data_IF_975484558979
#
_entry.id   IF_975484558979
#
_cell.length_a   1.000
_cell.length_b   1.000
_cell.length_c   1.000
_cell.angle_alpha   90.00
_cell.angle_beta   90.00
_cell.angle_gamma   90.00
#
_symmetry.space_group_name_H-M   'P 1'
#
loop_
_entity.id
_entity.type
_entity.pdbx_description
1 polymer ?
#
# COMPACT_ATOMS: atom_id res chain seq x y z
N UNK A 1 48.21 24.97 -17.52
CA UNK A 1 48.27 24.24 -16.47
C UNK A 1 46.89 24.74 -15.31
N UNK A 2 47.22 25.85 -15.20
CA UNK A 2 46.07 26.54 -14.01
C UNK A 2 44.61 26.49 -14.43
N UNK A 3 44.66 26.92 -15.90
CA UNK A 3 43.14 27.34 -16.07
C UNK A 3 42.53 25.62 -16.74
N UNK A 4 43.07 24.70 -16.66
CA UNK A 4 42.74 23.61 -17.16
C UNK A 4 41.91 22.72 -15.69
N UNK A 5 42.98 22.97 -14.76
CA UNK A 5 42.32 22.62 -12.73
C UNK A 5 40.88 23.28 -12.57
N UNK A 6 40.99 24.55 -13.19
CA UNK A 6 40.07 25.56 -13.20
C UNK A 6 38.43 24.85 -13.02
N UNK A 7 38.53 24.44 -14.41
CA UNK A 7 37.43 24.13 -15.18
C UNK A 7 37.08 22.44 -14.85
N UNK A 8 38.29 21.64 -14.71
CA UNK A 8 37.96 20.53 -13.92
C UNK A 8 37.04 20.57 -12.44
N UNK A 9 37.93 21.27 -11.61
CA UNK A 9 37.25 21.29 -10.31
C UNK A 9 35.27 22.08 -10.76
N UNK A 10 35.63 23.30 -11.40
CA UNK A 10 33.97 23.74 -12.12
C UNK A 10 33.38 22.31 -12.19
N UNK A 11 33.42 21.58 -13.08
CA UNK A 11 32.77 20.31 -13.53
C UNK A 11 32.11 19.35 -12.38
N UNK A 12 33.72 19.23 -11.64
CA UNK A 12 33.31 18.27 -10.35
C UNK A 12 32.16 18.97 -9.19
N UNK A 13 32.27 20.28 -8.82
CA UNK A 13 31.38 21.22 -8.28
C UNK A 13 29.76 20.94 -8.57
N UNK A 14 29.82 21.29 -10.14
CA UNK A 14 28.91 21.21 -10.56
C UNK A 14 27.81 19.90 -10.88
N UNK A 15 28.71 18.59 -10.69
CA UNK A 15 28.01 17.26 -10.72
C UNK A 15 27.83 17.00 -9.35
N UNK A 16 28.34 17.02 -8.29
CA UNK A 16 28.11 17.51 -6.82
C UNK A 16 26.99 17.96 -6.66
N UNK A 17 27.24 19.39 -6.87
CA UNK A 17 25.58 20.09 -6.66
C UNK A 17 24.12 19.77 -7.58
N UNK A 18 24.59 19.04 -8.78
CA UNK A 18 23.50 18.40 -9.76
C UNK A 18 22.86 17.22 -8.91
N UNK A 19 24.10 16.38 -8.15
CA UNK A 19 23.49 14.98 -7.67
C UNK A 19 22.84 14.96 -6.12
N UNK A 20 23.20 16.04 -5.63
CA UNK A 20 22.62 16.21 -4.60
C UNK A 20 21.07 16.92 -4.75
N UNK A 21 20.75 17.59 -5.80
CA UNK A 21 19.49 18.64 -6.16
C UNK A 21 18.73 17.10 -6.57
N UNK A 22 19.25 16.10 -7.03
CA UNK A 22 18.63 14.69 -8.03
C UNK A 22 18.19 14.07 -6.61
N UNK A 23 18.95 13.72 -5.68
CA UNK A 23 18.96 13.05 -4.46
C UNK A 23 17.84 13.78 -3.67
N UNK A 24 17.52 15.17 -3.76
CA UNK A 24 16.68 15.32 -3.06
C UNK A 24 15.58 15.73 -3.61
N UNK A 25 15.04 15.87 -4.61
CA UNK A 25 13.88 15.39 -5.60
C UNK A 25 13.52 13.98 -5.43
N UNK A 26 14.54 12.86 -5.59
CA UNK A 26 14.34 11.53 -5.38
C UNK A 26 13.82 11.29 -4.50
N UNK A 27 14.08 12.11 -3.16
CA UNK A 27 13.79 11.73 -1.82
C UNK A 27 12.11 12.15 -2.00
N UNK A 28 12.04 13.58 -2.62
CA UNK A 28 10.62 14.10 -2.25
C UNK A 28 9.12 13.15 -3.12
N UNK A 29 10.00 12.30 -4.04
CA UNK A 29 9.29 11.61 -4.94
C UNK A 29 9.01 10.42 -4.38
N UNK A 30 10.00 9.86 -3.72
CA UNK A 30 9.69 8.19 -3.08
C UNK A 30 8.68 8.90 -1.86
N UNK A 31 8.89 9.52 -1.01
CA UNK A 31 8.84 9.96 -0.25
C UNK A 31 6.65 10.48 -0.21
N UNK A 32 6.74 10.85 -1.12
CA UNK A 32 5.42 11.22 -1.31
C UNK A 32 4.56 9.80 -2.10
N UNK A 33 5.07 9.07 -2.91
CA UNK A 33 4.99 8.20 -3.42
C UNK A 33 4.57 6.71 -1.99
N UNK A 34 5.33 6.89 -1.07
CA UNK A 34 5.47 5.72 0.41
C UNK A 34 4.79 6.44 1.50
N UNK A 35 4.63 7.72 1.49
CA UNK A 35 3.71 8.23 2.05
C UNK A 35 2.56 7.50 3.43
N UNK A 36 1.50 7.28 2.60
CA UNK A 36 0.67 5.98 3.03
C UNK A 36 1.09 5.06 4.13
N UNK A 37 2.25 4.16 3.53
CA UNK A 37 2.97 2.97 4.04
C UNK A 37 3.87 3.45 5.16
N UNK A 38 4.23 4.38 5.50
CA UNK A 38 4.32 5.13 6.89
C UNK A 38 3.70 5.39 7.88
N UNK A 39 2.53 5.74 7.50
CA UNK A 39 1.28 5.64 8.63
C UNK A 39 0.02 4.77 8.48
N UNK A 40 0.07 4.01 7.66
CA UNK A 40 -0.39 2.89 7.17
C UNK A 40 -0.20 1.52 7.83
N UNK A 41 -0.80 0.76 9.23
CA UNK A 41 -0.43 -0.62 8.93
C UNK A 41 -1.29 -1.75 8.49
N UNK A 42 -0.77 -2.29 7.95
CA UNK A 42 -1.42 -3.36 7.38
C UNK A 42 -1.59 -4.76 8.09
N UNK A 43 -2.86 -5.27 8.49
CA UNK A 43 -3.01 -6.44 8.78
C UNK A 43 -3.84 -7.31 8.20
N UNK A 44 -3.45 -8.79 8.64
CA UNK A 44 -4.16 -9.94 7.75
C UNK A 44 -3.75 -11.45 8.73
N UNK A 45 -4.94 -11.19 8.75
CA UNK A 45 -5.39 -12.27 9.40
C UNK A 45 -6.08 -13.74 8.48
N UNK A 46 -6.05 -14.75 8.55
CA UNK A 46 -6.46 -16.48 7.91
C UNK A 46 -7.95 -16.01 8.24
N UNK A 47 -8.67 -16.20 7.96
CA UNK A 47 -10.12 -16.38 7.38
C UNK A 47 -10.80 -17.66 8.14
N UNK A 48 -9.65 -18.74 8.25
CA UNK A 48 -9.85 -20.14 8.16
C UNK A 48 -8.78 -20.76 8.34
N UNK A 49 -8.65 -21.86 9.11
CA UNK A 49 -7.09 -22.75 8.57
C UNK A 49 -7.31 -23.66 7.54
N UNK A 50 -6.01 -23.77 7.37
CA UNK A 50 -5.46 -24.28 5.97
C UNK A 50 -6.34 -23.55 4.87
N UNK A 51 -6.57 -22.71 4.79
CA UNK A 51 -6.73 -21.80 3.54
C UNK A 51 -5.97 -21.18 3.26
N UNK A 52 -5.79 -20.72 1.97
CA UNK A 52 -4.85 -19.60 1.10
C UNK A 52 -6.08 -17.88 1.47
N UNK A 53 -6.89 -17.97 2.14
CA UNK A 53 -7.83 -16.81 1.82
C UNK A 53 -7.69 -16.10 3.82
N UNK A 54 -7.27 -14.91 3.24
CA UNK A 54 -6.73 -13.85 4.08
C UNK A 54 -7.90 -12.33 4.36
N UNK A 55 -8.25 -12.18 5.36
CA UNK A 55 -8.66 -10.81 5.24
C UNK A 55 -7.86 -9.79 6.04
N UNK A 56 -7.60 -8.96 5.15
CA UNK A 56 -6.63 -8.16 5.28
C UNK A 56 -7.33 -6.89 5.26
N UNK A 57 -6.87 -6.05 6.02
CA UNK A 57 -7.32 -4.50 6.32
C UNK A 57 -6.42 -3.22 6.46
N UNK A 58 -6.32 -2.23 6.66
CA UNK A 58 -5.11 -1.07 6.99
C UNK A 58 -5.70 -0.16 7.81
N UNK A 59 -5.14 -0.17 9.23
CA UNK A 59 -4.99 1.18 9.93
C UNK A 59 -3.97 1.83 10.32
N UNK A 60 -4.22 3.19 10.55
CA UNK A 60 -2.65 3.71 11.05
C UNK A 60 -3.45 5.21 11.89
N UNK A 61 -2.18 6.18 11.87
CA UNK A 61 -2.70 7.36 12.71
C UNK A 61 -3.43 8.17 11.43
N UNK A 62 -2.78 10.11 12.01
CA UNK A 62 -3.62 11.36 10.92
C UNK A 62 -3.66 10.99 9.82
N UNK A 63 -2.82 10.43 9.32
CA UNK A 63 -2.07 10.11 7.95
C UNK A 63 -2.67 9.29 7.17
N UNK A 64 -3.22 8.40 7.41
CA UNK A 64 -3.92 6.83 7.15
C UNK A 64 -5.62 6.96 7.06
N UNK A 65 -6.01 7.91 6.21
CA UNK A 65 -7.30 7.72 5.56
C UNK A 65 -7.63 6.54 4.83
N UNK A 66 -9.44 6.69 4.12
CA UNK A 66 -9.58 5.28 3.02
C UNK A 66 -8.40 4.90 2.05
N UNK A 67 -8.09 6.38 1.54
CA UNK A 67 -7.37 6.49 0.27
C UNK A 67 -6.17 5.62 0.36
N UNK A 68 -5.51 5.85 1.63
CA UNK A 68 -4.27 5.46 2.29
C UNK A 68 -4.66 4.03 2.30
N UNK A 69 -5.58 3.80 3.07
CA UNK A 69 -5.82 1.95 3.55
C UNK A 69 -6.27 1.40 2.27
N UNK A 70 -6.73 1.73 0.81
CA UNK A 70 -7.29 1.04 -0.14
C UNK A 70 -5.43 0.92 -0.64
N UNK A 71 -4.81 1.45 -0.99
CA UNK A 71 -3.58 1.61 -1.52
C UNK A 71 -2.84 1.00 -0.80
N UNK A 72 -2.53 0.16 0.34
CA UNK A 72 -1.83 -0.02 1.35
C UNK A 72 -2.30 -1.66 1.09
N UNK A 73 -3.62 -2.22 1.22
CA UNK A 73 -4.57 -3.57 1.02
C UNK A 73 -3.96 -3.96 0.08
N UNK A 74 -4.41 -3.38 -1.57
CA UNK A 74 -4.25 -3.43 -3.02
C UNK A 74 -2.54 -3.33 -2.80
N UNK A 75 -1.62 -3.13 -2.49
CA UNK A 75 -0.20 -3.46 -2.29
C UNK A 75 0.20 -4.61 -1.59
N UNK A 76 -0.46 -5.28 -0.35
CA UNK A 76 -0.18 -6.41 0.18
C UNK A 76 -0.86 -7.01 -0.34
N UNK A 77 -2.07 -7.22 -1.40
CA UNK A 77 -2.56 -8.40 -1.87
C UNK A 77 -2.07 -8.66 -3.28
N UNK A 78 -1.18 -7.95 -3.98
CA UNK A 78 0.28 -7.94 -5.18
C UNK A 78 0.83 -8.38 -4.46
N UNK A 79 1.24 -7.67 -3.44
CA UNK A 79 3.08 -8.83 -2.90
C UNK A 79 2.94 -10.67 -2.52
N UNK A 80 1.52 -10.32 -1.77
CA UNK A 80 1.38 -11.61 -0.78
C UNK A 80 0.59 -13.11 -2.16
N UNK A 81 -0.16 -12.27 -2.93
CA UNK A 81 -0.66 -13.28 -3.88
C UNK A 81 0.06 -13.16 -5.62
N UNK A 82 0.74 -14.06 -6.00
CA UNK A 82 1.67 -13.83 -7.28
C UNK A 82 1.01 -14.87 -8.25
N UNK A 83 -0.02 -13.65 -9.40
CA UNK A 83 -0.77 -14.29 -10.08
C UNK A 83 0.47 -15.22 -11.24
N UNK A 84 1.26 -15.85 -11.13
CA UNK A 84 2.62 -16.12 -11.65
C UNK A 84 2.62 -17.69 -10.99
N UNK A 85 2.03 -17.84 -9.93
CA UNK A 85 2.13 -18.89 -9.54
C UNK A 85 0.68 -19.87 -9.56
N UNK A 86 -0.28 -18.72 -9.09
CA UNK A 86 -1.96 -19.06 -9.59
C UNK A 86 -2.62 -18.22 -9.27
N UNK A 87 -3.88 -18.00 -10.42
CA UNK A 87 -4.67 -16.84 -9.99
C UNK A 87 -5.09 -16.58 -9.38
N UNK A 88 -5.25 -15.61 -8.42
CA UNK A 88 -6.01 -14.92 -7.20
C UNK A 88 -7.10 -14.08 -7.77
N UNK A 89 -8.32 -14.06 -6.85
CA UNK A 89 -8.94 -13.00 -6.87
C UNK A 89 -9.23 -11.95 -5.64
N UNK A 90 -9.76 -11.23 -5.36
CA UNK A 90 -9.93 -10.65 -4.02
C UNK A 90 -11.38 -9.52 -4.05
N UNK A 91 -12.06 -8.86 -3.03
CA UNK A 91 -13.17 -8.10 -3.10
C UNK A 91 -12.81 -7.29 -1.94
N UNK A 92 -13.10 -5.85 -2.21
CA UNK A 92 -12.98 -4.72 -1.17
C UNK A 92 -14.34 -4.48 -0.49
N UNK A 93 -14.59 -4.53 0.75
CA UNK A 93 -15.74 -3.80 1.43
C UNK A 93 -15.28 -2.84 2.06
N UNK A 94 -16.33 -1.42 1.60
CA UNK A 94 -16.32 -0.20 2.16
C UNK A 94 -16.85 -0.44 3.84
N UNK A 95 -16.14 0.14 4.68
CA UNK A 95 -16.94 0.71 5.85
C UNK A 95 -17.54 1.86 5.83
N UNK A 96 -19.10 1.67 5.37
CA UNK A 96 -19.38 3.46 5.55
C UNK A 96 -19.90 4.30 6.87
N UNK A 97 -19.77 3.41 8.12
CA UNK A 97 -19.48 4.09 9.20
C UNK A 97 -18.33 5.29 9.34
N UNK A 98 -17.09 4.91 8.64
CA UNK A 98 -15.70 5.78 8.68
C UNK A 98 -15.81 6.23 7.68
N UNK A 99 -15.30 8.01 7.84
CA UNK A 99 -15.45 8.96 6.76
C UNK A 99 -14.23 8.57 5.83
N UNK A 100 -14.27 9.64 4.77
CA UNK A 100 -13.47 9.31 3.92
C UNK A 100 -11.99 9.89 4.07
N UNK A 101 -11.78 11.05 5.41
CA UNK A 101 -10.82 11.40 5.98
C UNK A 101 -11.68 11.08 7.11
N UNK A 102 -10.60 10.13 7.57
CA UNK A 102 -10.67 9.43 9.44
C UNK A 102 -9.41 10.11 9.70
N UNK A 103 -9.30 10.26 10.91
CA UNK A 103 -7.80 10.50 11.58
C UNK A 103 -8.18 10.28 12.87
N UNK A 104 -7.45 8.79 13.41
CA UNK A 104 -8.14 8.43 14.38
C UNK A 104 -7.04 8.96 15.71
N UNK A 105 -7.56 9.36 16.66
CA UNK A 105 -7.21 10.12 17.84
C UNK A 105 -6.29 9.59 18.61
N UNK A 106 -5.33 10.26 18.87
CA UNK A 106 -4.70 9.73 19.67
C UNK A 106 -3.95 8.32 20.30
N UNK A 107 -3.58 7.93 19.72
CA UNK A 107 -2.75 6.11 20.32
C UNK A 107 -4.22 5.25 20.11
N UNK A 108 -5.06 5.22 19.41
CA UNK A 108 -6.06 4.03 19.13
C UNK A 108 -6.00 4.42 17.41
N UNK A 109 -6.18 3.44 16.73
CA UNK A 109 -5.87 3.38 15.17
C UNK A 109 -7.51 3.12 14.75
N UNK A 110 -8.63 3.24 15.31
CA UNK A 110 -9.73 3.45 14.89
C UNK A 110 -10.27 2.04 13.81
N UNK A 111 -11.35 1.88 13.49
CA UNK A 111 -11.93 1.07 12.80
C UNK A 111 -11.63 1.28 11.70
N UNK A 112 -11.11 0.65 10.78
CA UNK A 112 -10.94 0.45 9.31
C UNK A 112 -11.90 0.80 8.50
N UNK A 113 -11.31 1.66 7.63
CA UNK A 113 -12.59 2.07 6.56
C UNK A 113 -12.96 1.51 5.05
N UNK A 114 -11.87 0.50 4.84
CA UNK A 114 -11.90 -0.57 4.29
C UNK A 114 -11.41 -2.15 5.12
N UNK A 115 -11.86 -3.26 4.34
CA UNK A 115 -11.64 -4.63 4.55
C UNK A 115 -11.51 -5.14 3.11
N UNK A 116 -10.23 -6.11 3.06
CA UNK A 116 -10.34 -7.59 1.76
C UNK A 116 -10.51 -8.33 2.21
N UNK A 117 -10.90 -9.13 1.22
CA UNK A 117 -11.05 -10.71 1.05
C UNK A 117 -9.68 -10.74 0.13
N UNK A 118 -8.73 -11.99 0.19
CA UNK A 118 -7.81 -12.14 -0.77
C UNK A 118 -7.59 -13.96 -0.94
N UNK A 119 -7.73 -14.24 -1.69
CA UNK A 119 -7.17 -16.05 -1.90
C UNK A 119 -7.03 -16.58 -3.28
N UNK A 120 -6.25 -17.24 -3.63
CA UNK A 120 -5.76 -18.04 -4.75
C UNK A 120 -7.53 -18.94 -5.17
N UNK A 121 -7.16 -19.50 -6.75
CA UNK A 121 -8.71 -20.12 -7.21
C UNK A 121 -9.08 -21.30 -5.79
N UNK A 122 -8.03 -21.97 -5.87
CA UNK A 122 -8.74 -23.30 -4.60
C UNK A 122 -9.14 -22.63 -3.74
N UNK A 123 -9.54 -21.48 -3.53
CA UNK A 123 -10.82 -20.73 -2.26
C UNK A 123 -11.36 -19.70 -2.56
N UNK A 124 -11.69 -20.66 -4.08
CA UNK A 124 -12.42 -19.19 -5.27
C UNK A 124 -14.05 -19.12 -4.04
N UNK A 125 -14.39 -20.50 -3.97
CA UNK A 125 -15.91 -20.57 -3.69
C UNK A 125 -16.50 -19.82 -2.34
N UNK A 126 -15.29 -20.45 -1.33
CA UNK A 126 -15.02 -19.18 -0.01
C UNK A 126 -14.68 -17.97 0.12
N UNK A 127 -14.44 -17.11 -1.15
CA UNK A 127 -14.05 -15.99 -1.22
C UNK A 127 -15.43 -15.01 -2.12
N UNK A 128 -16.27 -15.68 -3.03
CA UNK A 128 -17.39 -15.70 -3.11
C UNK A 128 -18.07 -15.78 -2.27
N UNK A 129 -18.52 -16.45 -1.42
CA UNK A 129 -19.35 -16.51 -0.38
C UNK A 129 -19.11 -15.03 0.59
N UNK A 130 -17.69 -15.09 1.08
CA UNK A 130 -17.84 -14.20 1.41
C UNK A 130 -17.80 -12.89 0.87
N UNK A 131 -17.58 -12.61 -0.35
CA UNK A 131 -18.00 -11.12 -0.70
C UNK A 131 -19.53 -11.27 -0.90
N UNK A 132 -20.26 -12.12 -1.43
CA UNK A 132 -21.62 -11.97 -1.69
C UNK A 132 -22.43 -11.66 -0.22
N UNK A 133 -21.33 -12.22 1.19
CA UNK A 133 -22.15 -11.76 2.27
C UNK A 133 -22.06 -10.22 2.40
N UNK A 134 -21.13 -9.94 1.88
CA UNK A 134 -20.86 -8.16 1.98
C UNK A 134 -21.23 -7.24 0.88
N UNK A 135 -21.70 -8.00 -0.15
CA UNK A 135 -22.24 -7.43 -1.37
C UNK A 135 -21.30 -6.39 -2.35
N UNK A 136 -19.81 -7.25 -1.85
CA UNK A 136 -19.02 -6.23 -2.66
C UNK A 136 -18.84 -7.24 -4.25
N UNK A 137 -18.18 -6.23 -4.71
CA UNK A 137 -17.84 -7.01 -6.06
C UNK A 137 -16.40 -7.51 -6.20
N UNK A 138 -16.33 -8.96 -6.92
CA UNK A 138 -15.20 -9.99 -7.25
C UNK A 138 -14.08 -9.10 -8.45
N UNK A 139 -12.58 -9.03 -7.80
CA UNK A 139 -11.75 -9.03 -9.05
C UNK A 139 -11.09 -9.56 -9.16
N UNK A 140 -10.28 -9.90 -9.99
CA UNK A 140 -9.36 -11.09 -10.15
C UNK A 140 -7.93 -10.41 -11.18
N UNK A 141 -6.92 -10.72 -10.50
CA UNK A 141 -5.43 -10.67 -10.36
C UNK A 141 -4.51 -10.90 -12.01
#
# INVERSE_FOLDING_TARGET
>A
MIQVNNYINLLYYMGILLSVLGAIELFKYSTRLNYEYFHCTTISEPVAEATSMNMIYAVGSSSCDKRGEIKTILRKITRDYDPNLQPASFCLVENRAVGSIHYPDKGKKGPAGYVAYAAYDDDEELLLEQCAQDGATVFHL
#
